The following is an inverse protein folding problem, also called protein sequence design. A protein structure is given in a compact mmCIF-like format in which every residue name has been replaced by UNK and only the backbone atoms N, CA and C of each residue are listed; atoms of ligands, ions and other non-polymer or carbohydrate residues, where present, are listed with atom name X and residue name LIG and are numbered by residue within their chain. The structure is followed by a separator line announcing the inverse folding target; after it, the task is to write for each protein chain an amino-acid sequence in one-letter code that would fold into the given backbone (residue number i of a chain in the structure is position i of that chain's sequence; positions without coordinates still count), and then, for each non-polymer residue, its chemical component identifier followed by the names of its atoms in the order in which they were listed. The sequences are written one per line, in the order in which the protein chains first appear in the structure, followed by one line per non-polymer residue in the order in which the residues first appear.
data_IF_552394464585
#
_entry.id   IF_552394464585
#
_cell.length_a   1.000
_cell.length_b   1.000
_cell.length_c   1.000
_cell.angle_alpha   90.00
_cell.angle_beta   90.00
_cell.angle_gamma   90.00
#
_symmetry.space_group_name_H-M   'P 1'
#
loop_
_entity.id
_entity.type
_entity.pdbx_description
1 polymer ?
#
# COMPACT_ATOMS: atom_id res chain seq x y z
N UNK A 1 0.20 -48.32 55.90
CA UNK A 1 0.84 -47.10 55.19
C UNK A 1 1.70 -47.06 54.39
N UNK A 2 0.85 -46.88 53.01
CA UNK A 2 1.18 -45.76 52.37
C UNK A 2 1.23 -44.25 52.86
N UNK A 3 2.18 -43.91 51.60
CA UNK A 3 3.56 -42.66 51.65
C UNK A 3 4.33 -43.05 50.37
N UNK A 4 3.38 -42.19 48.99
CA UNK A 4 3.99 -42.38 47.95
C UNK A 4 4.85 -40.94 47.66
N UNK A 5 5.70 -40.86 47.06
CA UNK A 5 6.50 -39.71 46.48
C UNK A 5 6.85 -39.71 45.23
N UNK A 6 5.97 -39.21 44.39
CA UNK A 6 6.29 -39.06 42.93
C UNK A 6 7.63 -38.06 42.43
N UNK A 7 7.95 -38.47 41.33
CA UNK A 7 8.46 -37.57 40.53
C UNK A 7 8.98 -36.41 40.70
N UNK A 8 10.38 -36.29 40.28
CA UNK A 8 11.14 -35.24 39.33
C UNK A 8 11.72 -36.14 38.53
N UNK A 9 11.15 -35.85 37.17
CA UNK A 9 11.66 -36.08 35.71
C UNK A 9 12.08 -34.58 35.40
N UNK A 10 13.55 -34.47 35.06
CA UNK A 10 14.18 -33.18 34.91
C UNK A 10 13.01 -32.69 33.42
N UNK A 11 13.17 -31.49 34.06
CA UNK A 11 12.36 -30.69 33.10
C UNK A 11 13.78 -30.29 31.82
N UNK A 12 12.68 -30.56 30.79
CA UNK A 12 13.66 -30.01 29.55
C UNK A 12 13.18 -28.76 29.57
N UNK A 13 14.79 -28.11 29.63
CA UNK A 13 14.88 -26.48 29.38
C UNK A 13 14.54 -26.69 28.16
N UNK A 14 13.55 -27.05 27.31
CA UNK A 14 13.78 -26.81 25.99
C UNK A 14 12.19 -25.29 25.44
N UNK A 15 12.34 -24.30 26.13
CA UNK A 15 11.91 -23.63 26.25
C UNK A 15 12.90 -21.89 25.75
N UNK A 16 13.79 -22.32 24.82
CA UNK A 16 14.09 -20.84 23.96
C UNK A 16 14.33 -20.94 22.21
N UNK A 17 13.90 -21.73 21.73
CA UNK A 17 13.73 -21.64 20.46
C UNK A 17 12.69 -21.26 19.03
N UNK A 18 12.12 -20.38 19.93
CA UNK A 18 10.69 -20.65 18.56
C UNK A 18 10.11 -18.96 18.37
N UNK A 19 11.10 -17.94 19.08
CA UNK A 19 11.25 -16.76 18.47
C UNK A 19 11.41 -15.94 17.31
N UNK A 20 12.88 -16.96 16.54
CA UNK A 20 13.50 -16.65 15.77
C UNK A 20 13.09 -16.51 14.27
N UNK A 21 12.45 -17.25 14.05
CA UNK A 21 12.20 -18.02 12.38
C UNK A 21 11.22 -16.98 12.02
N UNK A 22 9.98 -16.08 12.70
CA UNK A 22 8.79 -15.57 11.98
C UNK A 22 8.84 -14.19 11.54
N UNK A 23 10.31 -13.46 11.63
CA UNK A 23 11.24 -12.32 11.10
C UNK A 23 10.86 -12.00 10.36
N UNK A 24 11.68 -12.83 9.01
CA UNK A 24 12.17 -12.74 8.02
C UNK A 24 10.73 -12.49 6.99
N UNK A 25 9.75 -14.00 7.00
CA UNK A 25 8.67 -13.80 6.57
C UNK A 25 7.42 -12.62 6.36
N UNK A 26 7.33 -12.17 7.85
CA UNK A 26 6.74 -10.67 8.25
C UNK A 26 7.04 -9.99 7.52
N UNK A 27 8.29 -9.48 7.20
CA UNK A 27 9.38 -8.54 6.37
C UNK A 27 8.77 -8.65 4.95
N UNK A 28 8.63 -10.37 4.05
CA UNK A 28 8.60 -10.18 2.49
C UNK A 28 7.13 -10.29 2.55
N UNK A 29 6.79 -10.37 3.25
CA UNK A 29 5.35 -10.33 2.88
C UNK A 29 4.61 -8.60 2.98
N UNK A 30 5.09 -8.23 3.78
CA UNK A 30 4.68 -6.79 4.13
C UNK A 30 5.42 -5.90 3.10
N UNK A 31 7.02 -6.37 2.52
CA UNK A 31 7.33 -5.20 1.55
C UNK A 31 6.71 -5.64 -0.06
N UNK A 32 6.43 -7.48 -0.18
CA UNK A 32 5.79 -7.35 -1.36
C UNK A 32 4.33 -6.56 -1.05
N UNK A 33 3.70 -6.35 -0.14
CA UNK A 33 2.27 -5.82 -0.12
C UNK A 33 2.22 -4.57 -0.66
N UNK A 34 3.30 -3.69 -0.01
CA UNK A 34 4.08 -2.15 -0.47
C UNK A 34 4.36 -2.18 -1.84
N UNK A 35 5.36 -3.13 -2.06
CA UNK A 35 5.78 -2.87 -3.54
C UNK A 35 3.92 -3.02 -4.64
N UNK A 36 3.53 -4.09 -4.25
CA UNK A 36 2.31 -4.17 -5.42
C UNK A 36 1.64 -2.62 -4.90
N UNK A 37 1.51 -1.87 -3.88
CA UNK A 37 -0.02 -1.27 -3.55
C UNK A 37 0.73 0.10 -4.67
N UNK A 38 2.63 0.58 -4.29
CA UNK A 38 2.83 1.72 -4.90
C UNK A 38 2.88 1.08 -6.79
N UNK A 39 3.33 0.01 -7.10
CA UNK A 39 2.87 -0.10 -8.34
C UNK A 39 1.09 0.33 -8.67
N UNK A 40 0.49 -0.45 -8.11
CA UNK A 40 -0.81 -0.25 -8.48
C UNK A 40 -1.40 1.35 -8.56
N UNK A 41 -0.65 1.98 -7.74
CA UNK A 41 -1.42 3.44 -7.54
C UNK A 41 -0.04 4.45 -8.59
N UNK A 42 0.77 4.06 -8.65
CA UNK A 42 1.61 4.29 -10.26
C UNK A 42 1.20 4.22 -11.25
N UNK A 43 0.52 3.10 -11.55
CA UNK A 43 0.11 2.69 -12.55
C UNK A 43 -1.47 3.04 -12.87
N UNK A 44 -1.95 3.70 -11.72
CA UNK A 44 -3.30 4.79 -11.63
C UNK A 44 -2.82 6.17 -11.97
N UNK A 45 -2.03 6.97 -11.38
CA UNK A 45 -1.75 8.10 -11.11
C UNK A 45 -0.84 8.36 -12.53
N UNK A 46 0.24 7.72 -12.86
CA UNK A 46 1.02 8.14 -13.80
C UNK A 46 0.65 8.33 -15.20
N UNK A 47 -0.13 7.17 -15.88
CA UNK A 47 -1.03 7.94 -17.49
C UNK A 47 -2.00 8.79 -17.21
N UNK A 48 -2.41 9.41 -16.10
CA UNK A 48 -3.05 10.59 -15.58
C UNK A 48 -2.32 11.95 -15.32
N UNK A 49 -1.74 11.86 -15.19
CA UNK A 49 -0.53 12.83 -14.72
C UNK A 49 0.25 13.11 -15.44
N UNK A 50 0.24 12.39 -17.25
CA UNK A 50 1.23 12.66 -17.87
C UNK A 50 1.02 13.55 -18.82
N UNK A 51 0.02 14.35 -19.01
CA UNK A 51 -0.39 15.73 -19.33
C UNK A 51 0.17 16.82 -18.71
N UNK A 52 0.25 16.77 -17.55
CA UNK A 52 0.83 17.92 -16.37
C UNK A 52 2.11 17.62 -16.69
N UNK A 53 2.48 16.66 -16.92
CA UNK A 53 4.49 16.59 -17.03
C UNK A 53 5.30 16.86 -18.09
N UNK A 54 4.21 17.05 -19.23
CA UNK A 54 5.12 17.14 -21.12
C UNK A 54 4.69 19.10 -20.29
N UNK A 55 3.49 19.53 -20.09
CA UNK A 55 3.09 20.90 -20.12
C UNK A 55 2.58 21.35 -21.48
N UNK A 56 1.72 21.99 -21.74
CA UNK A 56 1.29 22.25 -23.27
C UNK A 56 2.31 23.22 -24.09
N UNK A 57 2.48 23.61 -25.02
CA UNK A 57 3.08 24.23 -25.59
C UNK A 57 3.69 25.67 -25.19
N UNK A 58 4.90 25.50 -24.99
CA UNK A 58 5.88 26.53 -23.89
C UNK A 58 6.06 26.09 -22.42
N UNK A 59 5.39 25.17 -21.99
CA UNK A 59 5.27 24.70 -20.34
C UNK A 59 4.09 25.52 -19.57
N UNK A 60 3.33 26.20 -20.26
CA UNK A 60 2.49 26.79 -19.29
C UNK A 60 0.81 26.12 -18.65
N UNK A 61 1.11 24.91 -18.96
CA UNK A 61 -0.31 24.14 -18.82
C UNK A 61 0.47 23.19 -17.95
N UNK A 62 1.43 23.57 -16.87
CA UNK A 62 2.14 22.48 -16.07
C UNK A 62 1.80 22.72 -14.61
N UNK A 63 0.99 21.74 -13.94
CA UNK A 63 0.84 21.27 -12.77
C UNK A 63 1.72 20.98 -11.91
N UNK A 64 2.57 22.11 -11.31
CA UNK A 64 3.53 21.61 -10.29
C UNK A 64 3.05 21.11 -8.89
N UNK A 65 1.34 20.99 -8.69
CA UNK A 65 0.73 20.55 -7.37
C UNK A 65 0.44 19.12 -7.56
N UNK A 66 -0.13 19.08 -8.80
CA UNK A 66 -0.26 17.56 -9.02
C UNK A 66 1.10 16.46 -9.30
N UNK A 67 1.71 17.18 -9.69
CA UNK A 67 4.01 16.92 -10.04
C UNK A 67 4.21 16.35 -9.03
N UNK A 68 4.18 17.60 -7.91
CA UNK A 68 5.12 17.53 -6.35
C UNK A 68 4.28 17.37 -5.33
N UNK A 69 3.21 17.44 -5.47
CA UNK A 69 2.22 16.80 -4.47
C UNK A 69 1.45 15.84 -4.12
N UNK A 70 0.49 15.79 -5.30
CA UNK A 70 -0.30 14.72 -5.38
C UNK A 70 0.24 13.30 -6.00
N UNK A 71 0.57 13.07 -6.68
CA UNK A 71 1.78 11.84 -7.33
C UNK A 71 2.54 11.54 -6.05
N UNK A 72 3.06 12.36 -5.65
CA UNK A 72 3.82 11.33 -4.31
C UNK A 72 3.18 11.09 -3.13
N UNK A 73 2.09 11.97 -2.94
CA UNK A 73 1.17 11.56 -2.16
C UNK A 73 0.09 10.49 -2.24
N UNK A 74 -0.18 10.00 -3.65
CA UNK A 74 -0.73 8.79 -4.07
C UNK A 74 0.04 7.97 -4.15
N UNK A 75 1.64 8.06 -4.65
CA UNK A 75 2.42 6.92 -4.72
C UNK A 75 3.14 6.33 -2.94
N UNK A 76 2.90 7.18 -1.85
CA UNK A 76 3.17 7.11 -0.40
C UNK A 76 1.46 6.51 0.24
N UNK A 77 0.52 6.56 -0.25
CA UNK A 77 -0.35 6.19 0.56
C UNK A 77 -0.65 4.67 -0.30
N UNK A 78 -0.14 4.45 -1.62
CA UNK A 78 -0.10 2.93 -2.43
C UNK A 78 1.58 2.33 -1.22
N UNK A 79 2.20 3.22 -0.89
CA UNK A 79 2.77 2.38 -0.48
C UNK A 79 2.64 1.78 1.57
N UNK A 80 2.14 2.66 1.81
CA UNK A 80 1.52 2.83 3.14
C UNK A 80 0.32 1.76 3.77
N UNK A 81 -0.80 2.35 2.78
CA UNK A 81 -2.13 1.86 3.35
C UNK A 81 -2.14 -0.07 3.19
N UNK A 82 -2.07 -0.07 2.36
CA UNK A 82 -1.48 -1.71 1.71
C UNK A 82 -1.17 -2.17 3.17
N UNK A 83 0.56 -2.51 3.51
CA UNK A 83 0.59 -3.00 4.74
C UNK A 83 0.43 -2.79 5.72
N UNK A 84 -0.20 -1.52 6.04
CA UNK A 84 -0.46 -1.44 8.15
C UNK A 84 -1.75 -1.74 7.68
N UNK A 85 -2.76 -1.80 6.58
CA UNK A 85 -4.27 -2.84 6.86
C UNK A 85 -4.19 -4.28 6.63
N UNK A 86 -2.66 -5.01 6.37
CA UNK A 86 -2.39 -5.88 6.71
C UNK A 86 -2.19 -6.24 8.03
N UNK A 87 -1.09 -5.35 8.02
CA UNK A 87 -0.72 -5.79 10.44
C UNK A 87 -1.94 -5.73 10.72
N UNK A 88 -2.67 -4.89 10.62
CA UNK A 88 -3.87 -4.53 11.56
C UNK A 88 -4.95 -5.37 11.33
N UNK A 89 -5.08 -6.26 10.42
CA UNK A 89 -6.02 -7.16 9.70
C UNK A 89 -6.08 -8.32 10.32
N UNK A 90 -4.27 -8.99 9.78
CA UNK A 90 -4.04 -9.98 10.46
C UNK A 90 -3.38 -10.00 12.17
N UNK A 91 -3.30 -9.64 12.79
CA UNK A 91 -3.52 -9.27 14.13
C UNK A 91 -5.01 -9.84 15.25
N UNK A 92 -5.98 -9.53 13.76
CA UNK A 92 -7.54 -9.69 14.37
C UNK A 92 -8.52 -10.95 13.53
N UNK A 93 -7.93 -11.29 12.26
CA UNK A 93 -8.35 -12.04 11.53
C UNK A 93 -7.56 -13.24 10.55
N UNK A 94 -8.80 -13.81 10.55
CA UNK A 94 -7.77 -15.18 9.72
C UNK A 94 -7.07 -14.61 8.28
N UNK A 95 -5.75 -15.32 7.59
CA UNK A 95 -5.02 -14.08 6.64
C UNK A 95 -5.73 -14.24 5.46
N UNK A 96 -6.37 -14.95 5.30
CA UNK A 96 -7.87 -14.77 3.93
C UNK A 96 -8.41 -13.81 4.03
N UNK A 97 -9.19 -13.55 4.82
CA UNK A 97 -10.12 -12.27 5.38
C UNK A 97 -9.44 -11.35 5.32
N UNK A 98 -8.02 -11.20 6.00
CA UNK A 98 -6.94 -10.00 6.24
C UNK A 98 -6.95 -9.73 4.68
N UNK A 99 -6.29 -10.56 3.87
CA UNK A 99 -6.41 -10.17 2.32
C UNK A 99 -7.84 -9.25 1.83
N UNK A 100 -8.89 -10.01 1.79
CA UNK A 100 -9.86 -9.46 1.01
C UNK A 100 -10.03 -7.89 2.28
N UNK A 101 -9.91 -7.55 3.27
CA UNK A 101 -9.75 -6.01 4.04
C UNK A 101 -9.08 -5.12 3.50
N UNK A 102 -7.60 -5.83 2.92
CA UNK A 102 -7.01 -5.03 2.13
C UNK A 102 -6.90 -4.40 0.95
N UNK A 103 -7.67 -5.47 -0.11
CA UNK A 103 -7.86 -5.50 -1.28
C UNK A 103 -9.44 -4.53 -1.12
N UNK A 104 -10.00 -4.43 -0.54
CA UNK A 104 -11.22 -3.76 0.21
C UNK A 104 -10.96 -1.63 0.42
N UNK A 105 -10.04 -2.00 1.06
CA UNK A 105 -9.26 -0.86 1.82
C UNK A 105 -9.06 0.06 0.50
N UNK A 106 -8.22 -1.14 -0.43
CA UNK A 106 -7.23 -0.16 -1.28
C UNK A 106 -8.03 -0.02 -2.59
N UNK A 107 -9.27 -0.53 -2.86
CA UNK A 107 -10.12 -0.76 -4.07
C UNK A 107 -10.64 0.55 -3.36
N UNK A 108 -11.35 0.83 -2.23
CA UNK A 108 -12.07 1.69 -1.87
C UNK A 108 -11.19 3.29 -2.23
N UNK A 109 -9.98 2.81 -1.19
CA UNK A 109 -9.12 4.59 -2.00
C UNK A 109 -8.84 4.62 -3.31
N UNK A 110 -8.50 4.09 -4.14
CA UNK A 110 -8.59 3.87 -5.79
C UNK A 110 -9.74 4.69 -6.27
N UNK A 111 -10.88 4.15 -5.81
CA UNK A 111 -12.11 4.77 -6.33
C UNK A 111 -12.80 6.24 -5.92
N UNK A 112 -12.38 6.37 -4.43
CA UNK A 112 -12.44 7.67 -4.08
C UNK A 112 -11.61 8.89 -4.58
N UNK A 113 -10.15 8.29 -5.12
CA UNK A 113 -9.16 9.01 -5.68
C UNK A 113 -9.97 9.15 -7.33
N UNK A 114 -10.74 8.39 -7.84
CA UNK A 114 -10.75 8.31 -9.51
C UNK A 114 -12.10 9.23 -8.79
N UNK A 115 -12.76 9.18 -7.85
CA UNK A 115 -14.33 9.85 -7.87
C UNK A 115 -13.65 11.67 -7.96
N UNK A 116 -12.80 11.96 -7.35
CA UNK A 116 -12.06 13.41 -6.77
C UNK A 116 -10.96 13.95 -7.27
N UNK A 117 -10.54 12.94 -8.13
CA UNK A 117 -8.82 13.61 -8.47
C UNK A 117 -9.18 13.36 -9.95
N UNK A 118 -9.27 14.58 -10.53
CA UNK A 118 -9.40 14.63 -12.38
C UNK A 118 -8.42 15.99 -12.81
N UNK A 119 -6.75 14.96 -12.62
CA UNK A 119 -5.73 16.15 -13.15
C UNK A 119 -6.06 16.62 -14.88
N UNK A 120 -5.46 17.72 -14.90
CA UNK A 120 -5.91 18.65 -16.22
C UNK A 120 -5.66 17.38 -17.35
N UNK A 121 -6.81 17.13 -17.88
CA UNK A 121 -6.00 16.01 -19.46
C UNK A 121 -5.89 16.58 -20.76
N UNK A 122 -6.48 17.81 -21.28
CA UNK A 122 -6.62 18.06 -22.41
C UNK A 122 -6.30 19.62 -22.69
N UNK A 123 -5.90 20.51 -23.81
CA UNK A 123 -6.10 21.90 -24.10
C UNK A 123 -7.60 21.76 -24.45
N UNK A 124 -8.23 23.23 -24.35
CA UNK A 124 -9.94 22.92 -24.87
C UNK A 124 -9.53 23.05 -26.32
N UNK A 125 -10.44 22.68 -26.88
CA UNK A 125 -10.83 22.49 -28.51
C UNK A 125 -10.98 24.49 -28.67
N UNK A 126 -10.03 25.01 -28.71
CA UNK A 126 -10.13 26.45 -28.63
C UNK A 126 -8.71 27.63 -28.59
N UNK A 127 -8.07 26.71 -28.59
CA UNK A 127 -6.42 27.59 -28.55
C UNK A 127 -6.10 27.35 -29.60
N UNK A 128 -6.20 27.24 -30.88
CA UNK A 128 -5.27 27.29 -31.69
C UNK A 128 -5.31 28.64 -32.17
N UNK A 129 -4.53 28.84 -32.93
CA UNK A 129 -4.75 30.29 -33.76
C UNK A 129 -5.57 30.81 -34.43
N UNK A 130 -6.40 32.28 -34.48
CA UNK A 130 -7.51 32.92 -35.37
C UNK A 130 -7.07 32.39 -36.74
N UNK A 131 -8.00 31.70 -37.50
CA UNK A 131 -7.88 31.59 -39.14
C UNK A 131 -8.25 32.35 -39.63
#
# INVERSE_FOLDING_TARGET
MSGGERAESPEHDEADERDEHDGPLLDSVGCVIALAGVLAAAAFAVPRAAYSFDGGFEGEDTDWVTTLVEVPLILLAGFAVPPLTWAAASRRLRPWAAALVCLAVFGLGLWGLDAVWHPKQDPHPGDGPPI
#
